data_IF_172596425346
#
_entry.id   IF_172596425346
#
_cell.length_a   1.000
_cell.length_b   1.000
_cell.length_c   1.000
_cell.angle_alpha   90.00
_cell.angle_beta   90.00
_cell.angle_gamma   90.00
#
_symmetry.space_group_name_H-M   'P 1'
#
loop_
_entity.id
_entity.type
_entity.pdbx_description
1 polymer ?
#
# COMPACT_ATOMS: atom_id res chain seq x y z
N UNK A 1 -12.82 -21.62 5.50
CA UNK A 1 -11.54 -20.52 5.89
C UNK A 1 -10.66 -21.32 6.76
N UNK A 2 -9.30 -20.47 6.57
CA UNK A 2 -8.65 -20.73 7.65
C UNK A 2 -8.96 -19.74 9.58
N UNK A 3 -8.88 -20.50 10.48
CA UNK A 3 -8.88 -19.60 11.06
C UNK A 3 -7.92 -19.64 11.90
N UNK A 4 -6.87 -18.47 11.99
CA UNK A 4 -5.82 -18.71 12.27
C UNK A 4 -5.93 -17.28 13.19
N UNK A 5 -5.34 -17.54 14.55
CA UNK A 5 -5.45 -16.25 16.05
C UNK A 5 -4.47 -15.26 15.09
N UNK A 6 -4.87 -14.16 14.64
CA UNK A 6 -3.61 -13.07 14.19
C UNK A 6 -2.31 -12.70 15.07
N UNK A 7 -3.09 -12.88 16.18
CA UNK A 7 -2.01 -12.89 17.29
C UNK A 7 -0.85 -13.75 17.44
N UNK A 8 -0.77 -14.91 17.40
CA UNK A 8 -0.48 -15.63 17.60
C UNK A 8 1.07 -15.41 16.38
N UNK A 9 0.23 -15.06 15.54
CA UNK A 9 1.24 -15.22 14.25
C UNK A 9 2.53 -14.59 14.61
N UNK A 10 3.79 -15.47 13.99
CA UNK A 10 5.31 -14.75 14.22
C UNK A 10 4.97 -13.34 13.49
N UNK A 11 4.24 -12.96 12.10
CA UNK A 11 4.26 -11.98 11.14
C UNK A 11 3.53 -10.71 12.55
N UNK A 12 2.44 -11.05 13.12
CA UNK A 12 2.11 -10.40 14.62
C UNK A 12 3.16 -9.97 15.49
N UNK A 13 3.88 -10.77 16.17
CA UNK A 13 5.25 -10.12 16.80
C UNK A 13 6.15 -9.56 16.83
N UNK A 14 6.32 -9.84 14.77
CA UNK A 14 7.19 -8.74 14.29
C UNK A 14 6.66 -7.62 14.27
N UNK A 15 5.13 -7.04 14.29
CA UNK A 15 4.49 -6.14 14.09
C UNK A 15 4.62 -5.43 15.46
N UNK A 16 4.48 -5.91 16.27
CA UNK A 16 4.81 -5.53 18.01
C UNK A 16 6.44 -4.77 17.99
N UNK A 17 7.08 -5.87 17.51
CA UNK A 17 8.57 -5.39 17.91
C UNK A 17 8.47 -4.03 17.01
N UNK A 18 7.91 -3.98 15.59
CA UNK A 18 8.20 -2.85 14.51
C UNK A 18 7.82 -1.07 15.19
N UNK A 19 6.54 -1.62 16.06
CA UNK A 19 5.97 -0.71 16.85
C UNK A 19 6.66 0.36 18.16
N UNK A 20 7.34 -0.74 18.68
CA UNK A 20 8.06 -0.27 19.81
C UNK A 20 9.46 0.68 19.31
N UNK A 21 9.76 0.05 18.22
CA UNK A 21 10.81 0.71 17.32
C UNK A 21 10.46 1.87 16.61
N UNK A 22 9.24 1.95 16.00
CA UNK A 22 8.54 3.65 15.21
C UNK A 22 7.12 4.18 16.06
N UNK A 23 7.25 4.21 17.14
CA UNK A 23 6.34 5.07 17.64
C UNK A 23 6.43 6.22 18.57
N UNK A 24 7.70 6.71 17.82
CA UNK A 24 8.08 8.06 18.21
C UNK A 24 8.51 8.71 16.98
N UNK A 25 8.95 7.61 15.77
CA UNK A 25 8.92 8.45 14.54
C UNK A 25 8.26 9.04 14.31
N UNK A 26 8.22 10.49 13.87
CA UNK A 26 7.53 11.24 13.13
C UNK A 26 7.68 11.44 11.81
N UNK A 27 6.13 11.33 11.14
CA UNK A 27 6.31 11.33 9.45
C UNK A 27 6.87 12.56 8.84
N UNK A 28 7.10 13.63 9.28
CA UNK A 28 8.15 14.64 9.03
C UNK A 28 9.43 14.21 9.11
N UNK A 29 10.23 13.28 9.77
CA UNK A 29 11.64 12.86 9.25
C UNK A 29 11.73 12.20 8.57
N UNK A 30 10.61 11.39 8.25
CA UNK A 30 10.48 10.02 7.39
C UNK A 30 10.69 10.51 5.83
N UNK A 31 9.78 11.97 5.64
CA UNK A 31 10.10 12.76 4.50
C UNK A 31 11.62 13.59 4.66
N UNK A 32 11.67 13.62 5.59
CA UNK A 32 13.23 14.67 5.28
C UNK A 32 14.44 13.64 4.94
N UNK A 33 14.37 12.21 5.79
CA UNK A 33 15.30 10.81 5.04
C UNK A 33 14.97 10.61 3.63
N UNK A 34 14.15 10.43 3.02
CA UNK A 34 13.71 10.06 1.64
C UNK A 34 12.98 10.66 1.19
N UNK A 35 13.72 11.27 -0.18
CA UNK A 35 12.89 12.69 -0.78
C UNK A 35 11.80 11.52 -2.41
N UNK A 36 12.38 10.39 -2.91
CA UNK A 36 11.65 9.74 -3.50
C UNK A 36 9.99 8.84 -2.52
N UNK A 37 10.21 9.57 -1.33
CA UNK A 37 9.14 8.31 -0.57
C UNK A 37 7.85 8.42 -1.19
N UNK A 38 7.34 9.42 -1.63
CA UNK A 38 5.78 9.12 -2.71
C UNK A 38 6.09 8.71 -3.34
N UNK A 39 6.77 8.73 -4.18
CA UNK A 39 7.00 7.46 -5.40
C UNK A 39 7.01 6.06 -4.51
N UNK A 40 7.39 6.02 -3.79
CA UNK A 40 7.49 4.78 -3.32
C UNK A 40 6.44 3.84 -2.10
N UNK A 41 5.59 4.90 -1.72
CA UNK A 41 3.93 4.23 -1.19
C UNK A 41 3.34 5.46 -1.89
N UNK A 42 3.00 5.63 -3.06
CA UNK A 42 1.65 5.66 -3.44
C UNK A 42 1.72 4.67 -4.78
N UNK A 43 0.18 4.29 -5.35
CA UNK A 43 -0.44 3.29 -6.32
C UNK A 43 -1.63 4.05 -7.10
N UNK A 44 -1.29 4.52 -8.41
CA UNK A 44 -2.15 4.72 -9.15
C UNK A 44 -2.92 3.46 -9.94
N UNK A 45 -4.31 3.34 -9.33
CA UNK A 45 -4.59 2.27 -9.89
C UNK A 45 -5.60 2.73 -11.34
N UNK A 46 -5.55 2.35 -12.39
CA UNK A 46 -6.29 2.75 -13.52
C UNK A 46 -7.50 1.69 -13.62
N UNK A 47 -8.42 2.62 -13.87
CA UNK A 47 -9.85 2.56 -13.78
C UNK A 47 -9.90 2.37 -15.47
N UNK A 48 -9.66 1.17 -15.97
CA UNK A 48 -9.89 0.42 -17.04
C UNK A 48 -11.38 -0.04 -17.25
N UNK A 49 -12.41 1.23 -17.14
CA UNK A 49 -13.45 0.76 -17.64
C UNK A 49 -14.22 2.25 -18.18
N UNK A 50 -13.77 2.36 -19.40
CA UNK A 50 -14.36 2.88 -20.53
C UNK A 50 -14.80 1.90 -21.88
N UNK A 51 -15.77 1.62 -21.81
CA UNK A 51 -16.24 0.70 -22.66
C UNK A 51 -16.13 0.94 -24.30
N UNK A 52 -15.34 0.13 -24.69
CA UNK A 52 -14.78 0.56 -26.07
C UNK A 52 -16.29 -0.01 -26.87
N UNK A 53 -17.46 0.39 -27.21
CA UNK A 53 -18.56 0.43 -28.28
C UNK A 53 -17.68 0.79 -29.41
N UNK A 54 -16.74 -0.12 -30.16
CA UNK A 54 -16.31 0.24 -31.25
C UNK A 54 -17.85 0.14 -31.83
N UNK A 55 -18.02 1.34 -32.38
CA UNK A 55 -18.93 2.05 -33.94
C UNK A 55 -17.93 1.52 -34.63
N UNK A 56 -17.96 0.66 -35.91
CA UNK A 56 -17.82 0.80 -37.16
C UNK A 56 -18.94 0.63 -37.73
N UNK A 57 -19.37 1.30 -38.63
CA UNK A 57 -18.67 1.76 -39.95
C UNK A 57 -18.44 3.25 -40.76
N UNK A 58 -17.14 3.14 -41.33
CA UNK A 58 -16.88 4.06 -42.07
C UNK A 58 -16.72 3.02 -43.45
N UNK A 59 -17.83 2.64 -44.57
CA UNK A 59 -17.49 3.28 -46.20
C UNK A 59 -18.67 2.54 -46.84
#
# INVERSE_FOLDING_TARGET
MKNINPTQTSAWQALQKHFDEMKDVTISELFAKDSDRFSKFSRDVRRSDAGGLLQKPHH
#
